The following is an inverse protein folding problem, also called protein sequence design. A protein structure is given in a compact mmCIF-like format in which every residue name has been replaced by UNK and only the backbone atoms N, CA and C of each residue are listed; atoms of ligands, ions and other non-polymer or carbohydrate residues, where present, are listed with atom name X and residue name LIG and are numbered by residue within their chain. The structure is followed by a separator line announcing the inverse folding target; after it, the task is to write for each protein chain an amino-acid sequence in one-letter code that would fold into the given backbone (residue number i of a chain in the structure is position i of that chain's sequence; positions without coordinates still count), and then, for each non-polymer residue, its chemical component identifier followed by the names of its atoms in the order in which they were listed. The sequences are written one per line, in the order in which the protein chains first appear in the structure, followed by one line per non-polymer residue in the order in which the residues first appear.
data_IF_122952842014
#
_entry.id   IF_122952842014
#
_cell.length_a   1.000
_cell.length_b   1.000
_cell.length_c   1.000
_cell.angle_alpha   90.00
_cell.angle_beta   90.00
_cell.angle_gamma   90.00
#
_symmetry.space_group_name_H-M   'P 1'
#
loop_
_entity.id
_entity.type
_entity.pdbx_description
1 polymer ?
#
# COMPACT_ATOMS: atom_id res chain seq x y z
N UNK A 1 17.38 19.46 1.95
CA UNK A 1 16.31 19.25 1.08
C UNK A 1 16.68 17.71 0.56
N UNK A 2 17.23 17.50 -0.39
CA UNK A 2 17.52 16.33 -1.05
C UNK A 2 17.86 14.92 -0.32
N UNK A 3 18.61 14.96 0.56
CA UNK A 3 18.83 13.81 1.30
C UNK A 3 17.08 13.03 2.15
N UNK A 4 16.53 14.61 2.96
CA UNK A 4 15.20 14.36 3.40
C UNK A 4 14.35 13.59 2.57
N UNK A 5 14.15 14.07 1.05
CA UNK A 5 13.34 13.49 0.06
C UNK A 5 13.92 11.71 -0.31
N UNK A 6 15.24 11.83 -0.32
CA UNK A 6 16.00 10.39 -0.65
C UNK A 6 15.19 9.50 0.69
N UNK A 7 15.48 10.04 1.74
CA UNK A 7 15.01 8.65 2.78
C UNK A 7 13.67 8.61 3.09
N UNK A 8 13.14 9.66 2.88
CA UNK A 8 11.53 9.62 2.74
C UNK A 8 10.71 8.67 1.60
N UNK A 9 11.44 8.93 0.24
CA UNK A 9 10.94 7.60 -0.79
C UNK A 9 11.52 5.84 0.02
N UNK A 10 12.50 6.16 0.26
CA UNK A 10 13.45 4.83 0.85
C UNK A 10 12.18 4.52 1.57
N UNK A 11 12.00 4.88 2.60
CA UNK A 11 10.84 4.53 3.70
C UNK A 11 9.57 3.92 2.79
N UNK A 12 9.39 4.84 2.06
CA UNK A 12 7.53 4.81 1.25
C UNK A 12 8.07 3.71 0.14
N UNK A 13 9.59 3.06 -0.23
CA UNK A 13 9.21 2.05 -0.75
C UNK A 13 9.01 0.96 -0.19
N UNK A 14 9.91 1.01 1.25
CA UNK A 14 9.66 -0.45 2.05
C UNK A 14 8.46 -0.51 2.66
N UNK A 15 7.69 0.46 2.89
CA UNK A 15 6.35 0.37 2.94
C UNK A 15 5.25 0.10 1.78
N UNK A 16 5.73 -0.21 0.58
CA UNK A 16 4.48 -0.14 -0.40
C UNK A 16 4.80 -1.74 -0.48
N UNK A 17 6.38 -2.27 -0.93
CA UNK A 17 6.59 -3.49 -0.72
C UNK A 17 6.06 -4.88 0.79
N UNK A 18 6.24 -3.83 1.86
CA UNK A 18 5.57 -4.89 2.73
C UNK A 18 4.32 -4.74 3.24
N UNK A 19 3.48 -3.59 2.51
CA UNK A 19 1.89 -4.08 2.54
C UNK A 19 1.46 -4.45 1.60
N UNK A 20 1.72 -4.78 0.42
CA UNK A 20 1.74 -5.62 -0.84
C UNK A 20 2.30 -7.09 -0.94
N UNK A 21 3.10 -7.67 -0.08
CA UNK A 21 3.34 -8.69 0.85
C UNK A 21 2.57 -9.17 1.76
N UNK A 22 2.28 -8.96 2.68
CA UNK A 22 1.11 -8.75 3.73
C UNK A 22 -0.50 -8.51 3.48
N UNK A 23 -0.65 -7.95 2.57
CA UNK A 23 -2.09 -8.21 1.69
C UNK A 23 -2.55 -9.70 1.17
N UNK A 24 -0.83 -9.59 -0.10
CA UNK A 24 -0.64 -10.83 -1.08
C UNK A 24 -0.93 -12.57 -0.49
N UNK A 25 -0.44 -12.08 1.31
CA UNK A 25 -0.56 -13.69 2.04
C UNK A 25 -1.64 -13.43 2.44
N UNK A 26 -2.00 -12.28 2.98
CA UNK A 26 -3.75 -12.45 3.42
C UNK A 26 -4.80 -13.14 2.45
N UNK A 27 -4.56 -12.46 1.35
CA UNK A 27 -5.51 -12.91 0.10
C UNK A 27 -4.81 -14.76 -0.38
N UNK A 28 -3.45 -15.19 0.05
CA UNK A 28 -3.06 -16.27 -0.01
C UNK A 28 -4.06 -17.51 0.56
N UNK A 29 -4.46 -16.81 2.15
CA UNK A 29 -5.00 -17.37 3.33
C UNK A 29 -6.12 -17.27 3.23
N UNK A 30 -6.89 -16.97 2.23
CA UNK A 30 -8.38 -16.56 2.14
C UNK A 30 -9.16 -15.55 2.82
N UNK A 31 -8.21 -14.83 2.94
CA UNK A 31 -9.15 -13.61 3.53
C UNK A 31 -9.09 -12.20 2.51
N UNK A 32 -10.68 -11.64 3.00
CA UNK A 32 -10.67 -9.87 2.22
C UNK A 32 -9.01 -9.09 2.50
N UNK A 33 -8.85 -8.50 1.23
CA UNK A 33 -7.80 -7.77 1.14
C UNK A 33 -8.56 -6.11 1.68
N UNK A 34 -9.59 -6.16 1.81
CA UNK A 34 -10.41 -4.95 2.13
C UNK A 34 -10.41 -4.94 3.46
N UNK A 35 -10.88 -6.03 3.78
CA UNK A 35 -11.08 -5.93 5.38
C UNK A 35 -9.71 -6.02 6.23
N UNK A 36 -8.70 -7.23 5.34
CA UNK A 36 -7.25 -6.70 6.29
C UNK A 36 -6.75 -5.85 6.06
N UNK A 37 -7.16 -4.74 5.17
CA UNK A 37 -6.57 -3.25 5.34
C UNK A 37 -7.31 -2.71 6.28
N UNK A 38 -8.71 -2.72 6.63
CA UNK A 38 -9.46 -1.66 7.63
C UNK A 38 -8.53 -2.61 8.93
N UNK A 39 -8.21 -3.49 9.34
CA UNK A 39 -7.56 -4.05 10.48
C UNK A 39 -6.01 -3.45 10.55
N UNK A 40 -5.44 -3.84 9.69
CA UNK A 40 -4.15 -2.94 9.47
C UNK A 40 -4.24 -1.80 9.75
N UNK A 41 -5.03 -0.56 9.42
CA UNK A 41 -5.18 0.46 9.69
C UNK A 41 -5.68 0.82 11.19
N UNK A 42 -6.22 0.18 11.45
CA UNK A 42 -6.75 0.92 13.22
C UNK A 42 -5.06 -0.73 14.12
N UNK A 43 -4.23 -1.06 13.85
CA UNK A 43 -3.37 -1.51 14.31
C UNK A 43 -1.36 -0.76 13.91
N UNK A 44 -0.99 -1.86 14.57
CA UNK A 44 0.36 -1.51 14.45
C UNK A 44 0.79 -1.26 13.28
N UNK A 45 0.60 -1.94 12.54
CA UNK A 45 0.66 -2.09 10.58
C UNK A 45 0.34 -1.09 10.08
N UNK A 46 -0.11 -0.22 10.78
CA UNK A 46 -0.65 1.48 10.07
C UNK A 46 0.27 2.28 9.27
N UNK A 47 0.36 2.20 7.50
CA UNK A 47 0.92 3.23 6.97
C UNK A 47 0.99 3.72 5.83
N UNK A 48 1.44 4.77 5.50
CA UNK A 48 0.85 5.66 4.17
C UNK A 48 0.24 4.71 3.37
N UNK A 49 1.25 4.15 2.73
CA UNK A 49 0.51 3.06 1.65
C UNK A 49 -1.17 2.60 1.92
N UNK A 50 -1.19 1.89 3.20
CA UNK A 50 -2.45 1.48 3.59
C UNK A 50 -3.66 2.50 3.43
N UNK A 51 -3.08 3.79 4.03
CA UNK A 51 -3.91 5.09 4.18
C UNK A 51 -4.58 5.46 3.04
N UNK A 52 -3.60 5.84 2.29
CA UNK A 52 -3.92 6.78 1.15
C UNK A 52 -3.43 6.14 -0.15
N UNK A 53 -3.33 4.99 -0.96
CA UNK A 53 -2.29 4.68 -1.67
C UNK A 53 -2.38 2.84 -1.95
N UNK A 54 -3.70 2.32 -1.56
CA UNK A 54 -3.25 1.29 -1.13
C UNK A 54 -3.28 0.08 -2.45
N UNK A 55 -1.78 -1.16 -2.39
CA UNK A 55 -2.04 -1.75 -3.74
C UNK A 55 -2.52 -2.56 -4.33
N UNK A 56 -3.42 -2.89 -3.26
CA UNK A 56 -4.65 -4.25 -3.94
C UNK A 56 -5.70 -3.41 -4.68
N UNK A 57 -5.93 -4.07 -6.05
CA UNK A 57 -7.10 -3.47 -6.89
C UNK A 57 -8.19 -4.07 -6.06
N UNK A 58 -9.27 -3.09 -6.32
CA UNK A 58 -10.82 -3.54 -5.21
C UNK A 58 -10.80 -2.72 -4.22
N UNK A 59 -9.64 -2.15 -3.84
CA UNK A 59 -9.65 -2.25 -2.20
C UNK A 59 -9.85 -0.68 -1.87
N UNK A 60 -9.17 0.41 -2.65
CA UNK A 60 -9.23 1.70 -2.42
C UNK A 60 -10.16 2.19 -3.90
N UNK A 61 -10.43 3.51 -4.03
CA UNK A 61 -10.96 3.95 -5.80
C UNK A 61 -10.20 5.58 -5.55
N UNK A 62 -9.79 5.28 -6.61
CA UNK A 62 -9.22 6.95 -7.22
C UNK A 62 -7.05 6.49 -6.93
N UNK A 63 -7.36 5.33 -7.21
CA UNK A 63 -5.86 5.20 -7.09
C UNK A 63 -5.00 4.18 -8.35
N UNK A 64 -4.08 3.87 -8.32
CA UNK A 64 -3.48 3.57 -9.69
C UNK A 64 -4.23 2.29 -9.38
N UNK A 65 -3.54 1.38 -8.44
CA UNK A 65 -4.16 -0.18 -8.24
C UNK A 65 -6.11 -0.42 -8.29
N UNK A 66 -7.02 0.66 -8.60
CA UNK A 66 -8.43 0.66 -9.23
C UNK A 66 -8.20 0.99 -10.54
N UNK A 67 -6.84 1.02 -11.08
CA UNK A 67 -7.39 1.16 -13.01
C UNK A 67 -5.93 1.12 -13.36
N UNK A 68 -5.70 -0.27 -13.24
CA UNK A 68 -4.46 -0.99 -14.21
C UNK A 68 -3.05 -0.28 -13.88
N UNK A 69 -2.74 -0.19 -12.39
CA UNK A 69 -1.28 0.88 -12.07
C UNK A 69 -0.92 1.83 -13.06
N UNK A 70 -1.87 2.17 -13.86
CA UNK A 70 -1.74 3.29 -14.85
C UNK A 70 -1.28 5.02 -14.32
N UNK A 71 -0.72 5.55 -14.51
CA UNK A 71 -0.36 7.15 -13.57
C UNK A 71 0.43 6.65 -12.74
N UNK A 72 -0.05 8.00 -11.94
CA UNK A 72 1.07 7.77 -10.46
C UNK A 72 2.10 8.37 -10.36
N UNK A 73 3.36 7.84 -9.88
CA UNK A 73 4.08 8.23 -9.38
C UNK A 73 4.88 7.12 -10.38
N UNK A 74 6.02 7.55 -11.29
CA UNK A 74 6.62 6.52 -12.16
C UNK A 74 8.15 7.36 -12.00
N UNK A 75 9.48 6.94 -11.93
CA UNK A 75 10.36 7.28 -12.15
C UNK A 75 10.92 7.53 -13.77
#
# INVERSE_FOLDING_TARGET
GQIAKVCNNMLLSVLMAGTSEALQLAIANGLDPKVMSDIMLQSSGCNWTLQKYNPCPGVMDNVPSSNDYQGGFMV
#
